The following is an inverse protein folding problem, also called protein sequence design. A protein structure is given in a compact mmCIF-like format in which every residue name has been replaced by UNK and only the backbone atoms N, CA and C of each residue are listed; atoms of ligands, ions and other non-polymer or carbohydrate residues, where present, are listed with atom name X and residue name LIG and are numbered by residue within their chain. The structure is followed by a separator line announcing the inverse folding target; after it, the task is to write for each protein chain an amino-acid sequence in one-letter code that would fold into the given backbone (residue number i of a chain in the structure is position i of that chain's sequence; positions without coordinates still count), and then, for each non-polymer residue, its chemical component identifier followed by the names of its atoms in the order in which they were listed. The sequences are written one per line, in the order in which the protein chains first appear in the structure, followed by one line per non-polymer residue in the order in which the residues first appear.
data_IF_890246395215
#
_entry.id   IF_890246395215
#
_cell.length_a   1.000
_cell.length_b   1.000
_cell.length_c   1.000
_cell.angle_alpha   90.00
_cell.angle_beta   90.00
_cell.angle_gamma   90.00
#
_symmetry.space_group_name_H-M   'P 1'
#
loop_
_entity.id
_entity.type
_entity.pdbx_description
1 polymer ?
#
# COMPACT_ATOMS: atom_id res chain seq x y z
N UNK A 1 6.55 -32.76 -11.32
CA UNK A 1 6.31 -31.49 -11.02
C UNK A 1 4.91 -30.81 -11.39
N UNK A 2 4.32 -29.99 -10.58
CA UNK A 2 2.87 -29.87 -10.30
C UNK A 2 2.68 -28.32 -11.07
N UNK A 3 2.03 -27.73 -11.92
CA UNK A 3 2.13 -26.46 -12.58
C UNK A 3 0.55 -26.12 -12.67
N UNK A 4 0.18 -25.11 -12.69
CA UNK A 4 -0.94 -24.02 -12.77
C UNK A 4 -0.98 -22.68 -13.14
N UNK A 5 -1.59 -22.69 -14.58
CA UNK A 5 -1.89 -21.30 -15.07
C UNK A 5 -2.94 -20.87 -14.71
N UNK A 6 -3.02 -19.58 -13.84
CA UNK A 6 -3.48 -19.26 -13.11
C UNK A 6 -4.49 -18.01 -14.39
N UNK A 7 -3.58 -17.33 -15.07
CA UNK A 7 -4.05 -16.40 -16.32
C UNK A 7 -3.25 -16.17 -17.54
N UNK A 8 -3.07 -15.52 -18.10
CA UNK A 8 -2.10 -15.20 -19.18
C UNK A 8 -0.36 -14.80 -18.58
N UNK A 9 -0.73 -13.85 -17.09
CA UNK A 9 0.18 -13.70 -16.80
C UNK A 9 1.03 -14.40 -15.52
N UNK A 10 0.19 -15.07 -14.64
CA UNK A 10 0.85 -15.49 -13.47
C UNK A 10 0.40 -17.11 -13.77
N UNK A 11 1.34 -18.22 -13.10
CA UNK A 11 1.44 -19.30 -13.11
C UNK A 11 2.47 -19.96 -11.71
N UNK A 12 1.69 -20.66 -11.28
CA UNK A 12 1.95 -21.37 -10.07
C UNK A 12 3.31 -22.50 -10.28
N UNK A 13 3.69 -22.94 -9.69
CA UNK A 13 4.39 -24.01 -9.67
C UNK A 13 4.84 -24.94 -8.41
N UNK A 14 4.80 -26.10 -8.17
CA UNK A 14 4.97 -26.97 -6.56
C UNK A 14 6.03 -27.67 -7.12
N UNK A 15 7.39 -27.06 -6.47
CA UNK A 15 8.36 -27.45 -6.70
C UNK A 15 9.48 -28.20 -5.63
N UNK A 16 10.33 -29.02 -5.74
CA UNK A 16 10.93 -29.73 -4.64
C UNK A 16 10.82 -31.64 -4.51
N UNK A 17 11.32 -31.71 -4.24
CA UNK A 17 10.95 -33.33 -3.78
C UNK A 17 11.28 -33.86 -2.34
N UNK A 18 12.10 -33.56 -1.73
CA UNK A 18 12.20 -33.41 0.05
C UNK A 18 11.11 -32.15 1.05
N UNK A 19 11.61 -31.02 0.05
CA UNK A 19 10.84 -29.75 1.05
C UNK A 19 9.84 -29.21 -0.02
N UNK A 20 8.67 -29.61 -0.76
CA UNK A 20 7.79 -29.04 -1.10
C UNK A 20 7.60 -27.68 -1.48
N UNK A 21 7.64 -26.54 -2.54
CA UNK A 21 7.38 -25.31 -2.32
C UNK A 21 6.50 -24.65 -3.32
N UNK A 22 5.48 -24.27 -2.97
CA UNK A 22 5.09 -23.69 -4.33
C UNK A 22 5.60 -22.06 -4.43
N UNK A 23 5.66 -21.95 -6.01
CA UNK A 23 6.32 -20.58 -6.16
C UNK A 23 5.24 -20.08 -7.14
N UNK A 24 5.42 -18.79 -7.25
CA UNK A 24 4.75 -17.86 -8.18
C UNK A 24 5.45 -17.67 -9.55
N UNK A 25 5.01 -17.51 -10.48
CA UNK A 25 5.45 -17.02 -11.74
C UNK A 25 5.16 -15.71 -12.35
N UNK A 26 5.70 -15.00 -12.74
CA UNK A 26 4.95 -13.71 -13.75
C UNK A 26 5.98 -13.48 -14.43
N UNK A 27 5.08 -13.48 -16.14
CA UNK A 27 5.52 -13.26 -17.36
C UNK A 27 7.00 -14.02 -17.05
N UNK A 28 7.43 -15.39 -16.98
CA UNK A 28 8.60 -16.16 -16.70
C UNK A 28 9.70 -15.96 -15.95
N UNK A 29 9.18 -14.90 -15.20
CA UNK A 29 9.66 -14.69 -13.77
C UNK A 29 9.64 -15.18 -12.34
N UNK A 30 10.28 -15.73 -11.59
CA UNK A 30 10.06 -16.21 -10.14
C UNK A 30 9.39 -14.84 -9.04
N UNK A 31 8.26 -14.95 -8.65
CA UNK A 31 8.36 -13.61 -7.80
C UNK A 31 8.40 -14.22 -6.25
N UNK A 32 9.12 -13.42 -5.89
CA UNK A 32 9.35 -14.05 -3.90
C UNK A 32 8.77 -12.98 -3.41
N UNK A 33 7.96 -12.84 -3.14
CA UNK A 33 6.68 -12.38 -2.26
C UNK A 33 6.45 -13.37 -1.35
N UNK A 34 6.20 -12.98 -0.19
CA UNK A 34 5.73 -14.01 1.10
C UNK A 34 4.19 -13.91 1.19
N UNK A 35 3.85 -15.32 0.96
CA UNK A 35 2.75 -15.70 0.86
C UNK A 35 2.30 -16.54 1.87
N UNK A 36 0.68 -16.38 2.49
CA UNK A 36 0.45 -16.47 4.17
C UNK A 36 -0.89 -16.80 2.81
N UNK A 37 -1.96 -18.07 3.77
CA UNK A 37 -2.64 -18.69 3.38
C UNK A 37 -3.15 -18.34 5.09
N UNK A 38 -4.76 -17.42 5.26
CA UNK A 38 -5.43 -17.19 6.24
C UNK A 38 -6.18 -18.54 6.28
N UNK A 39 -6.41 -19.52 7.58
CA UNK A 39 -6.80 -20.51 7.61
C UNK A 39 -7.67 -19.97 9.24
N UNK A 40 -8.65 -20.37 8.66
CA UNK A 40 -10.15 -19.68 9.93
C UNK A 40 -11.04 -21.04 9.34
N UNK A 41 -10.94 -21.21 11.15
CA UNK A 41 -12.29 -22.25 11.63
C UNK A 41 -13.16 -21.99 11.51
N UNK A 42 -14.17 -22.11 10.65
CA UNK A 42 -16.10 -21.20 10.51
C UNK A 42 -16.82 -21.81 11.73
N UNK A 43 -16.68 -23.24 12.63
CA UNK A 43 -17.15 -23.64 13.68
C UNK A 43 -16.99 -22.80 14.98
N UNK A 44 -15.75 -22.25 15.33
CA UNK A 44 -15.01 -21.75 16.24
C UNK A 44 -15.54 -19.80 16.45
N UNK A 45 -16.06 -19.41 15.42
CA UNK A 45 -16.10 -17.97 15.28
C UNK A 45 -17.47 -17.88 14.55
N UNK A 46 -18.43 -18.30 15.40
CA UNK A 46 -19.87 -17.72 14.38
C UNK A 46 -20.57 -16.27 14.41
N UNK A 47 -20.22 -15.64 15.18
CA UNK A 47 -20.15 -14.04 15.06
C UNK A 47 -19.17 -13.24 14.04
N UNK A 48 -18.62 -13.86 13.26
CA UNK A 48 -18.18 -12.85 11.97
C UNK A 48 -19.19 -11.70 11.41
N UNK A 49 -19.14 -10.60 11.51
CA UNK A 49 -19.56 -9.63 10.81
C UNK A 49 -18.87 -9.89 9.48
N UNK A 50 -19.97 -9.26 8.52
CA UNK A 50 -19.16 -8.92 7.23
C UNK A 50 -17.79 -8.19 7.05
N UNK A 51 -16.89 -9.53 6.21
CA UNK A 51 -15.71 -9.22 6.34
C UNK A 51 -15.78 -8.88 4.73
N UNK A 52 -14.81 -7.09 4.65
CA UNK A 52 -14.54 -6.83 3.61
C UNK A 52 -13.60 -6.67 2.64
N UNK A 53 -12.11 -7.99 3.34
CA UNK A 53 -11.26 -7.47 2.71
C UNK A 53 -10.62 -9.38 3.75
N UNK A 54 -9.37 -9.37 2.95
CA UNK A 54 -8.67 -10.22 3.58
C UNK A 54 -7.66 -9.87 5.02
N UNK A 55 -7.24 -8.17 4.36
CA UNK A 55 -6.67 -7.72 6.32
C UNK A 55 -7.43 -7.43 6.84
N UNK A 56 -8.27 -6.95 7.03
CA UNK A 56 -9.58 -7.42 7.67
C UNK A 56 -10.06 -8.82 8.90
N UNK A 57 -9.94 -9.36 7.59
CA UNK A 57 -9.98 -11.08 8.48
C UNK A 57 -8.89 -11.14 9.56
N UNK A 58 -7.53 -10.84 8.73
CA UNK A 58 -6.50 -11.24 9.46
C UNK A 58 -6.46 -10.27 10.98
N UNK A 59 -7.10 -8.79 11.18
CA UNK A 59 -6.81 -8.23 12.32
C UNK A 59 -8.05 -8.83 12.54
N UNK A 60 -9.34 -9.01 12.93
CA UNK A 60 -10.45 -9.66 13.18
C UNK A 60 -9.99 -10.94 14.11
N UNK A 61 -9.85 -11.80 13.39
CA UNK A 61 -9.40 -13.54 13.79
C UNK A 61 -8.06 -13.76 14.22
N UNK A 62 -8.28 -12.62 15.23
CA UNK A 62 -6.32 -12.56 15.68
C UNK A 62 -5.40 -12.93 14.79
N UNK A 63 -4.51 -12.17 15.09
CA UNK A 63 -3.10 -12.32 14.55
C UNK A 63 -1.98 -13.30 14.98
N UNK A 64 -3.15 -14.17 15.97
CA UNK A 64 -1.99 -15.39 16.55
C UNK A 64 -2.09 -17.11 15.34
N UNK A 65 -3.44 -16.55 13.93
CA UNK A 65 -3.13 -17.09 12.77
C UNK A 65 -1.80 -17.13 11.50
N UNK A 66 -1.63 -15.88 11.90
CA UNK A 66 -0.78 -15.51 10.98
C UNK A 66 0.68 -15.51 11.36
N UNK A 67 0.72 -15.81 12.50
CA UNK A 67 2.66 -15.59 13.25
C UNK A 67 2.97 -17.26 13.99
N UNK A 68 1.79 -17.81 14.28
CA UNK A 68 1.87 -19.20 15.12
C UNK A 68 1.89 -20.42 14.66
N UNK A 69 0.80 -20.92 13.88
CA UNK A 69 0.30 -21.86 12.85
C UNK A 69 1.01 -21.99 11.43
N UNK A 70 1.48 -22.99 11.30
CA UNK A 70 1.85 -23.06 9.87
C UNK A 70 0.90 -24.23 9.33
N UNK A 71 0.46 -24.25 7.82
CA UNK A 71 0.04 -25.21 6.97
C UNK A 71 0.38 -26.71 8.04
N UNK A 72 1.47 -26.70 7.99
CA UNK A 72 1.95 -27.97 8.17
C UNK A 72 0.98 -28.40 9.97
N UNK A 73 1.20 -27.23 10.59
CA UNK A 73 1.00 -28.05 12.29
C UNK A 73 -0.45 -28.50 11.98
N UNK A 74 -1.24 -27.68 10.86
CA UNK A 74 -2.31 -27.95 10.80
C UNK A 74 -2.92 -29.26 9.92
N UNK A 75 -1.72 -30.10 9.40
CA UNK A 75 -2.18 -31.62 8.71
C UNK A 75 -2.18 -31.10 7.01
N UNK A 76 -1.98 -29.68 6.75
CA UNK A 76 -2.14 -29.65 5.23
C UNK A 76 -1.23 -29.87 4.58
N UNK A 77 -0.86 -30.45 3.56
CA UNK A 77 -0.09 -31.01 3.27
C UNK A 77 0.68 -29.92 1.85
N UNK A 78 1.60 -30.18 1.49
CA UNK A 78 2.16 -28.94 0.28
C UNK A 78 1.43 -29.00 -1.18
N UNK A 79 0.68 -30.16 -1.17
CA UNK A 79 -0.35 -30.46 -2.44
C UNK A 79 -1.33 -29.57 -1.76
N UNK A 80 -2.07 -29.55 -0.76
CA UNK A 80 -3.14 -29.06 -0.53
C UNK A 80 -3.24 -27.21 -0.15
N UNK A 81 -1.74 -27.22 0.10
CA UNK A 81 -1.89 -25.52 0.47
C UNK A 81 -1.14 -25.08 -0.84
N UNK A 82 -0.57 -25.91 -1.92
CA UNK A 82 -0.56 -25.27 -3.25
C UNK A 82 -1.83 -24.79 -4.17
N UNK A 83 -3.19 -26.19 -3.95
CA UNK A 83 -4.56 -26.17 -4.45
C UNK A 83 -4.83 -24.58 -3.90
N UNK A 84 -4.52 -24.68 -2.56
CA UNK A 84 -5.39 -23.30 -1.75
C UNK A 84 -4.54 -21.76 -2.30
N UNK A 85 -3.11 -21.85 -2.28
CA UNK A 85 -2.74 -20.57 -3.45
C UNK A 85 -3.41 -20.40 -4.54
N UNK A 86 -3.44 -21.41 -5.62
CA UNK A 86 -4.06 -21.26 -6.78
C UNK A 86 -5.69 -21.25 -6.74
N UNK A 87 -6.35 -21.34 -5.95
CA UNK A 87 -7.38 -21.18 -5.76
C UNK A 87 -8.12 -19.49 -5.39
N UNK A 88 -6.89 -19.15 -4.34
CA UNK A 88 -6.96 -17.77 -4.18
C UNK A 88 -6.72 -16.54 -5.05
N UNK A 89 -5.63 -16.85 -5.58
CA UNK A 89 -5.13 -15.99 -6.88
C UNK A 89 -5.82 -16.32 -7.93
N UNK A 90 -6.91 -17.64 -8.67
CA UNK A 90 -7.77 -17.09 -9.41
C UNK A 90 -9.03 -16.69 -9.19
N UNK A 91 -9.44 -16.59 -7.88
CA UNK A 91 -10.41 -15.85 -7.38
C UNK A 91 -9.86 -14.02 -7.58
N UNK A 92 -8.66 -13.85 -7.01
CA UNK A 92 -7.75 -12.48 -7.48
C UNK A 92 -8.63 -12.50 -9.07
N UNK A 93 -7.69 -12.93 -9.80
CA UNK A 93 -7.84 -12.33 -11.46
C UNK A 93 -9.22 -12.77 -11.75
N UNK A 94 -10.03 -13.16 -11.61
CA UNK A 94 -11.31 -13.42 -12.08
C UNK A 94 -12.04 -12.18 -11.40
N UNK A 95 -11.77 -11.79 -10.43
CA UNK A 95 -12.39 -10.09 -9.51
C UNK A 95 -11.48 -9.23 -10.46
N UNK A 96 -11.42 -9.11 -11.36
CA UNK A 96 -10.11 -7.75 -11.71
C UNK A 96 -9.16 -6.98 -10.68
N UNK A 97 -8.72 -8.56 -10.24
CA UNK A 97 -7.25 -8.02 -9.12
C UNK A 97 -7.90 -7.25 -8.09
N UNK A 98 -9.27 -7.52 -7.83
CA UNK A 98 -9.57 -6.54 -6.53
C UNK A 98 -8.61 -6.65 -4.87
N UNK A 99 -7.98 -6.02 -5.00
CA UNK A 99 -7.45 -6.00 -3.85
C UNK A 99 -7.70 -6.60 -2.21
N UNK A 100 -8.81 -6.84 -2.28
CA UNK A 100 -9.60 -7.02 -0.77
C UNK A 100 -9.46 -8.74 -0.71
N UNK A 101 -9.62 -9.42 -2.27
CA UNK A 101 -9.70 -11.03 -1.97
C UNK A 101 -8.29 -11.80 -1.82
N UNK A 102 -7.10 -11.05 -1.90
CA UNK A 102 -5.63 -11.73 -0.97
C UNK A 102 -5.37 -10.44 -0.55
N UNK A 103 -4.44 -11.09 1.06
CA UNK A 103 -3.60 -10.03 1.10
C UNK A 103 -2.86 -9.08 0.71
N UNK A 104 -2.86 -7.85 0.89
CA UNK A 104 -2.40 -6.62 0.68
C UNK A 104 -0.89 -6.77 0.50
N UNK A 105 -0.33 -7.49 1.07
CA UNK A 105 1.17 -7.74 1.02
C UNK A 105 1.53 -8.51 -0.51
N UNK A 106 0.91 -9.16 -0.44
CA UNK A 106 0.68 -10.28 -1.73
C UNK A 106 0.32 -9.05 -3.13
N UNK A 107 -1.03 -8.25 -2.68
CA UNK A 107 -1.84 -7.83 -3.91
C UNK A 107 -1.08 -6.83 -4.47
N UNK A 108 -0.47 -6.18 -3.80
CA UNK A 108 0.00 -4.76 -4.25
C UNK A 108 1.20 -4.89 -5.10
N UNK A 109 2.02 -6.03 -4.49
CA UNK A 109 3.63 -6.09 -5.28
C UNK A 109 3.28 -7.37 -6.35
N UNK A 110 2.39 -8.16 -6.43
CA UNK A 110 2.35 -8.71 -7.29
C UNK A 110 1.55 -8.16 -8.77
N UNK A 111 0.21 -7.13 -7.91
CA UNK A 111 -0.88 -6.23 -9.68
C UNK A 111 0.59 -4.90 -9.91
N UNK A 112 1.51 -4.82 -8.79
CA UNK A 112 3.25 -3.86 -9.43
C UNK A 112 3.39 -4.87 -10.63
N UNK A 113 4.06 -5.74 -10.37
CA UNK A 113 4.77 -6.57 -11.34
C UNK A 113 4.05 -7.30 -12.69
N UNK A 114 3.24 -7.24 -12.47
CA UNK A 114 2.18 -7.36 -13.80
C UNK A 114 1.96 -6.38 -14.76
N UNK A 115 1.71 -4.96 -13.99
CA UNK A 115 2.00 -3.94 -14.51
C UNK A 115 3.25 -3.40 -14.84
N UNK A 116 4.17 -3.80 -14.81
CA UNK A 116 5.64 -3.89 -14.88
C UNK A 116 5.83 -4.51 -16.14
N UNK A 117 5.53 -5.60 -16.38
CA UNK A 117 5.59 -6.14 -17.58
C UNK A 117 4.49 -5.65 -18.56
N UNK A 118 3.95 -4.73 -18.21
CA UNK A 118 3.09 -4.24 -19.79
C UNK A 118 1.89 -4.58 -19.86
N UNK A 119 1.22 -4.95 -18.75
CA UNK A 119 -0.63 -5.56 -18.66
C UNK A 119 -1.06 -3.84 -18.26
N UNK A 120 -1.92 -3.41 -19.05
CA UNK A 120 -3.18 -2.56 -19.00
C UNK A 120 -3.81 -2.48 -18.22
N UNK A 121 -4.29 -3.14 -18.28
CA UNK A 121 -5.57 -3.88 -17.24
C UNK A 121 -4.79 -3.40 -15.30
N UNK A 122 -3.98 -4.10 -15.53
CA UNK A 122 -3.18 -4.15 -14.36
C UNK A 122 -2.45 -2.87 -13.62
N UNK A 123 -2.19 -1.86 -14.87
CA UNK A 123 -1.54 -0.94 -14.49
C UNK A 123 -2.98 0.01 -14.23
N UNK A 124 -4.07 0.09 -15.41
CA UNK A 124 -5.34 0.57 -14.71
C UNK A 124 -5.45 0.52 -13.74
N UNK A 125 -6.11 -1.06 -12.89
CA UNK A 125 -6.16 -1.18 -11.39
C UNK A 125 -5.44 -0.98 -10.29
N UNK A 126 -4.26 -0.66 -10.93
CA UNK A 126 -3.28 0.25 -9.69
C UNK A 126 -3.17 1.71 -9.83
N UNK A 127 -3.89 2.58 -10.58
CA UNK A 127 -4.13 3.68 -10.55
C UNK A 127 -5.44 3.79 -9.65
N UNK A 128 -6.50 2.82 -9.81
CA UNK A 128 -7.82 3.28 -9.07
C UNK A 128 -7.40 2.84 -8.19
N UNK A 129 -6.68 1.55 -7.07
CA UNK A 129 -6.38 1.65 -6.47
C UNK A 129 -5.66 2.81 -5.54
N UNK A 130 -4.56 2.99 -5.79
CA UNK A 130 -4.09 4.40 -5.68
C UNK A 130 -4.60 5.64 -5.26
N UNK A 131 -5.52 6.29 -6.05
CA UNK A 131 -6.29 6.94 -5.75
C UNK A 131 -7.21 6.51 -4.49
N UNK A 132 -7.98 5.25 -3.99
CA UNK A 132 -9.10 5.02 -3.45
C UNK A 132 -7.99 4.82 -1.91
N UNK A 133 -6.63 5.05 -1.96
CA UNK A 133 -5.47 4.70 -0.59
C UNK A 133 -5.03 6.38 -0.49
N UNK A 134 -5.44 7.04 -1.24
CA UNK A 134 -5.17 8.50 -1.11
C UNK A 134 -6.31 9.45 -0.66
N UNK A 135 -7.62 9.08 -1.08
CA UNK A 135 -8.94 9.62 -1.05
C UNK A 135 -9.35 9.32 0.76
N UNK A 136 -8.56 7.96 1.01
CA UNK A 136 -9.13 7.37 2.86
C UNK A 136 -8.13 7.51 3.04
N UNK A 137 -7.09 8.35 2.58
CA UNK A 137 -6.31 9.42 3.85
C UNK A 137 -5.13 8.06 4.65
N UNK A 138 -4.76 6.78 4.12
CA UNK A 138 -4.27 5.73 4.99
C UNK A 138 -2.89 6.30 4.51
N UNK A 139 -2.48 7.32 5.36
CA UNK A 139 -1.22 7.79 5.50
C UNK A 139 0.15 6.82 5.75
N UNK A 140 0.00 5.36 6.00
CA UNK A 140 1.07 4.29 6.38
C UNK A 140 0.96 3.73 4.47
N UNK A 141 -0.04 3.38 4.03
CA UNK A 141 -0.07 3.13 2.86
C UNK A 141 0.36 3.70 1.92
N UNK A 142 0.23 5.08 1.93
CA UNK A 142 0.59 6.40 0.94
C UNK A 142 1.77 6.81 1.05
N UNK A 143 2.57 6.30 2.71
CA UNK A 143 4.25 6.40 3.05
C UNK A 143 4.36 5.10 1.90
N UNK A 144 3.95 4.07 2.06
CA UNK A 144 4.34 2.70 1.34
C UNK A 144 4.53 2.71 -0.23
N UNK A 145 3.99 3.30 -0.41
CA UNK A 145 3.40 3.83 -1.90
C UNK A 145 4.57 4.32 -2.77
N UNK A 146 4.57 5.93 -2.16
CA UNK A 146 6.40 6.83 -2.02
C UNK A 146 7.13 5.65 -2.33
N UNK A 147 7.60 5.21 -1.42
CA UNK A 147 8.92 4.43 -1.18
C UNK A 147 9.02 3.21 -2.25
N UNK A 148 8.10 2.73 -2.44
CA UNK A 148 8.08 1.87 -3.73
C UNK A 148 7.99 1.96 -4.68
N UNK A 149 7.90 3.12 -5.52
CA UNK A 149 7.93 3.62 -6.76
C UNK A 149 6.60 2.96 -7.61
N UNK A 150 5.21 2.98 -6.90
CA UNK A 150 4.12 2.76 -7.09
C UNK A 150 3.55 3.70 -8.39
N UNK A 151 4.17 5.15 -8.08
CA UNK A 151 4.17 6.34 -8.24
C UNK A 151 4.53 6.36 -10.32
N UNK A 152 5.88 5.39 -10.54
CA UNK A 152 5.71 5.54 -11.80
C UNK A 152 5.19 5.03 -12.80
N UNK A 153 3.99 4.47 -12.71
CA UNK A 153 3.27 4.12 -13.75
C UNK A 153 2.48 5.37 -14.13
N UNK A 154 2.13 6.38 -13.90
CA UNK A 154 1.31 7.87 -13.82
C UNK A 154 2.44 8.49 -14.66
N UNK A 155 1.68 9.19 -15.53
CA UNK A 155 2.37 10.45 -16.37
C UNK A 155 2.30 11.68 -14.88
N UNK A 156 2.73 12.52 -15.97
CA UNK A 156 3.10 13.94 -15.12
C UNK A 156 2.29 14.54 -14.91
N UNK A 157 0.94 14.52 -15.43
CA UNK A 157 -0.30 14.93 -15.20
C UNK A 157 -1.33 14.12 -14.28
N UNK A 158 -1.19 13.39 -14.54
CA UNK A 158 -1.89 12.41 -13.46
C UNK A 158 -1.39 12.40 -12.03
N UNK A 159 0.10 12.26 -12.05
CA UNK A 159 0.70 12.51 -10.39
C UNK A 159 0.31 13.80 -10.09
N UNK A 160 0.03 14.90 -10.81
CA UNK A 160 -0.12 16.05 -10.01
C UNK A 160 -1.78 16.07 -9.53
N UNK A 161 -2.82 15.82 -9.71
CA UNK A 161 -3.81 15.14 -9.35
C UNK A 161 -3.66 13.97 -8.64
N UNK A 162 -2.79 13.22 -8.29
CA UNK A 162 -2.78 12.76 -6.97
C UNK A 162 -2.23 13.11 -5.93
N UNK A 163 -1.48 14.62 -6.09
CA UNK A 163 -0.99 15.52 -5.64
C UNK A 163 -1.76 16.36 -4.47
N UNK A 164 -2.83 16.56 -5.92
CA UNK A 164 -4.22 17.30 -5.11
C UNK A 164 -4.99 16.52 -4.66
N UNK A 165 -5.30 15.24 -5.19
CA UNK A 165 -6.15 14.49 -3.85
C UNK A 165 -5.10 14.34 -2.05
N UNK A 166 -3.95 14.23 -2.37
CA UNK A 166 -3.53 13.59 -1.08
C UNK A 166 -3.36 15.30 -0.47
N UNK A 167 -3.11 16.26 -0.89
CA UNK A 167 -3.41 18.00 -0.36
C UNK A 167 -4.69 18.34 -0.10
N UNK A 168 -5.52 17.49 -0.62
CA UNK A 168 -7.15 17.80 -0.47
C UNK A 168 -7.40 17.57 1.06
N UNK A 169 -7.86 18.81 2.00
CA UNK A 169 -7.87 18.55 3.17
C UNK A 169 -9.84 18.22 3.51
N UNK A 170 -10.64 18.29 2.72
CA UNK A 170 -12.39 18.29 2.57
C UNK A 170 -12.35 16.82 3.17
N UNK A 171 -11.52 15.66 2.59
CA UNK A 171 -11.74 14.77 3.31
C UNK A 171 -11.13 13.75 4.68
N UNK A 172 -10.52 15.43 5.28
CA UNK A 172 -9.75 14.94 6.63
C UNK A 172 -10.94 15.28 7.78
N UNK A 173 -11.22 14.17 8.48
CA UNK A 173 -12.20 14.50 9.30
C UNK A 173 -12.75 15.77 10.51
N UNK A 174 -13.65 16.81 10.86
CA UNK A 174 -13.97 17.12 11.58
C UNK A 174 -12.85 17.55 12.89
N UNK A 175 -12.53 15.66 13.32
CA UNK A 175 -11.88 15.55 14.64
C UNK A 175 -10.60 16.65 14.52
N UNK A 176 -10.23 16.83 15.65
CA UNK A 176 -8.83 17.67 16.12
C UNK A 176 -7.73 16.53 15.07
N UNK A 177 -6.94 16.70 14.48
CA UNK A 177 -5.69 16.15 14.12
C UNK A 177 -4.78 16.00 15.58
N UNK A 178 -3.92 15.15 15.75
CA UNK A 178 -2.71 14.91 16.27
C UNK A 178 -1.45 15.73 15.51
N UNK A 179 -0.56 16.16 16.50
CA UNK A 179 0.65 16.56 15.87
C UNK A 179 1.66 15.75 15.14
N UNK A 180 1.31 14.42 16.26
CA UNK A 180 2.15 13.39 15.32
C UNK A 180 1.60 12.96 13.42
N UNK A 181 0.14 13.04 13.80
CA UNK A 181 -0.12 12.91 11.90
C UNK A 181 0.10 14.18 11.16
N UNK A 182 0.39 15.41 12.08
CA UNK A 182 0.57 16.44 11.13
C UNK A 182 1.89 16.52 10.98
N UNK A 183 2.99 16.09 11.62
CA UNK A 183 4.20 15.76 11.35
C UNK A 183 4.14 14.23 10.18
N UNK A 184 3.77 13.37 10.00
CA UNK A 184 3.42 12.10 8.97
C UNK A 184 3.19 13.13 7.37
N UNK A 185 2.18 13.82 7.58
CA UNK A 185 1.59 14.68 6.20
C UNK A 185 2.63 15.64 5.68
N UNK A 186 3.36 16.22 6.76
CA UNK A 186 4.94 16.92 6.29
C UNK A 186 5.77 16.19 5.81
N UNK A 187 5.94 15.10 6.21
CA UNK A 187 6.63 14.23 5.41
C UNK A 187 6.52 13.71 4.17
N UNK A 188 5.41 12.85 4.17
CA UNK A 188 4.67 13.04 2.87
C UNK A 188 4.66 14.18 2.08
N UNK A 189 4.69 15.21 2.44
CA UNK A 189 4.68 16.44 1.07
C UNK A 189 5.86 16.63 0.67
N UNK A 190 6.74 16.02 1.47
CA UNK A 190 8.51 16.22 0.96
C UNK A 190 8.65 15.06 0.24
N UNK A 191 8.13 13.81 0.55
CA UNK A 191 8.34 12.50 -0.07
C UNK A 191 7.42 12.85 -1.53
N UNK A 192 6.58 13.24 -1.77
CA UNK A 192 6.27 13.59 -3.13
C UNK A 192 6.54 14.39 -3.84
N UNK A 193 7.32 15.19 -3.18
CA UNK A 193 8.05 16.54 -3.73
C UNK A 193 9.55 15.55 -4.74
N UNK A 194 10.00 14.77 -3.44
CA UNK A 194 11.20 13.97 -3.93
C UNK A 194 10.46 13.15 -5.43
N UNK A 195 9.51 12.26 -5.11
CA UNK A 195 8.74 11.29 -6.21
C UNK A 195 8.82 12.01 -7.59
N UNK A 196 8.55 13.06 -7.31
CA UNK A 196 8.59 14.25 -8.34
C UNK A 196 9.43 14.13 -9.29
N UNK A 197 10.55 14.25 -9.21
CA UNK A 197 11.77 14.17 -9.51
C UNK A 197 12.48 12.93 -10.59
N UNK A 198 10.79 11.77 -10.44
CA UNK A 198 11.02 10.91 -11.10
C UNK A 198 10.64 10.68 -12.71
N UNK A 199 9.60 12.16 -12.66
CA UNK A 199 9.29 12.68 -14.09
C UNK A 199 10.39 13.51 -15.23
N UNK A 200 11.65 13.88 -14.43
CA UNK A 200 12.03 14.50 -14.98
C UNK A 200 13.80 14.10 -14.99
N UNK A 201 14.51 14.01 -16.12
CA UNK A 201 15.83 14.19 -16.05
C UNK A 201 16.70 15.58 -16.06
N UNK A 202 15.90 16.38 -16.19
CA UNK A 202 16.79 17.62 -16.41
C UNK A 202 16.02 18.82 -15.06
N UNK A 203 15.22 18.02 -14.08
CA UNK A 203 14.60 18.81 -13.22
C UNK A 203 13.17 19.75 -13.87
N UNK A 204 13.04 19.78 -15.13
CA UNK A 204 11.57 20.32 -15.69
C UNK A 204 10.35 20.38 -15.34
N UNK A 205 10.43 18.74 -14.50
CA UNK A 205 8.58 18.56 -13.71
C UNK A 205 9.05 18.87 -12.23
N UNK A 206 9.17 19.18 -11.45
CA UNK A 206 9.50 19.02 -10.09
C UNK A 206 7.89 20.15 -9.37
N UNK A 207 7.27 19.46 -8.39
CA UNK A 207 6.69 19.71 -7.76
C UNK A 207 7.36 21.11 -6.23
N UNK A 208 7.53 22.22 -6.97
CA UNK A 208 8.51 23.06 -5.86
C UNK A 208 8.04 24.84 -6.10
N UNK A 209 7.80 25.72 -5.06
CA UNK A 209 8.21 25.55 -4.01
C UNK A 209 6.95 24.61 -3.11
N UNK A 210 7.11 23.32 -1.89
CA UNK A 210 5.99 22.73 -1.60
C UNK A 210 5.82 23.50 -0.47
N UNK A 211 6.56 24.57 0.58
CA UNK A 211 6.49 24.95 1.76
C UNK A 211 5.14 25.96 1.54
N UNK A 212 4.59 26.63 0.79
CA UNK A 212 3.24 26.76 0.59
C UNK A 212 2.20 26.32 0.40
N UNK A 213 1.85 25.47 -0.19
CA UNK A 213 1.58 24.14 0.03
C UNK A 213 1.28 23.42 1.13
N UNK A 214 2.20 23.33 2.19
CA UNK A 214 2.38 22.54 3.88
C UNK A 214 1.68 24.04 4.37
N UNK A 215 1.69 25.06 4.46
CA UNK A 215 1.32 25.94 4.96
C UNK A 215 -0.27 26.29 4.97
N UNK A 216 -0.97 26.02 3.22
CA UNK A 216 -2.26 26.21 3.00
C UNK A 216 -2.91 24.78 3.62
N UNK A 217 -2.28 23.66 3.78
CA UNK A 217 -3.12 22.50 4.35
C UNK A 217 -3.40 22.88 5.47
N UNK A 218 -1.96 22.78 6.49
CA UNK A 218 -1.98 23.34 7.57
C UNK A 218 -3.22 24.80 7.96
N UNK A 219 -3.30 25.60 7.91
CA UNK A 219 -4.04 26.71 7.96
C UNK A 219 -5.71 25.78 7.60
N UNK A 220 -5.75 25.21 7.18
CA UNK A 220 -7.31 24.00 7.19
C UNK A 220 -7.37 23.19 8.05
N UNK A 221 -6.27 22.92 8.94
CA UNK A 221 -6.30 21.79 9.78
C UNK A 221 -7.01 22.58 11.33
N UNK A 222 -7.89 21.54 11.89
CA UNK A 222 -8.40 21.66 13.59
C UNK A 222 -7.15 20.74 13.85
N UNK A 223 -6.00 21.59 14.42
CA UNK A 223 -4.96 21.01 15.35
C UNK A 223 -5.39 20.62 16.55
N UNK A 224 -5.10 19.84 16.86
CA UNK A 224 -5.47 19.32 18.75
C UNK A 224 -4.06 20.40 19.47
N UNK A 225 -4.17 20.92 20.17
CA UNK A 225 -3.26 21.68 21.12
C UNK A 225 -2.81 20.82 22.14
N UNK A 226 -1.86 19.97 21.87
CA UNK A 226 -0.74 19.02 22.45
C UNK A 226 0.23 20.05 22.47
N UNK A 227 1.28 19.99 23.00
CA UNK A 227 2.49 20.88 23.53
C UNK A 227 3.57 20.45 23.70
N UNK A 228 4.24 19.08 23.31
CA UNK A 228 5.89 18.73 23.57
C UNK A 228 6.45 19.54 22.61
N UNK A 229 7.26 20.17 23.12
CA UNK A 229 7.82 21.49 22.42
C UNK A 229 9.47 20.84 21.48
N UNK A 230 9.45 19.24 21.88
CA UNK A 230 9.66 18.59 21.25
C UNK A 230 9.30 18.22 19.30
N UNK A 231 8.36 18.43 19.73
CA UNK A 231 7.84 17.91 18.40
C UNK A 231 7.58 19.03 17.11
N UNK A 232 7.39 20.12 17.92
CA UNK A 232 7.63 21.74 17.48
C UNK A 232 8.94 22.10 16.85
N UNK A 233 9.80 21.75 17.86
CA UNK A 233 11.13 22.09 17.52
C UNK A 233 11.86 21.35 16.21
N UNK A 234 11.18 19.60 15.96
CA UNK A 234 11.55 18.71 15.02
C UNK A 234 12.04 19.53 13.87
N UNK A 235 13.19 19.68 13.18
CA UNK A 235 13.22 19.93 11.86
C UNK A 235 13.29 18.92 10.64
N UNK A 236 12.33 19.46 9.20
CA UNK A 236 11.82 18.99 8.30
C UNK A 236 12.60 19.45 7.15
N UNK A 237 13.70 18.58 6.56
CA UNK A 237 14.37 19.60 5.18
C UNK A 237 13.28 19.42 3.78
N UNK A 238 12.82 20.86 3.43
CA UNK A 238 12.15 21.17 2.72
C UNK A 238 12.47 22.15 1.66
N UNK A 239 12.10 21.93 0.54
CA UNK A 239 12.64 22.94 -0.61
C UNK A 239 13.83 23.59 -0.21
N UNK A 240 15.35 22.25 0.24
CA UNK A 240 16.03 22.74 0.28
C UNK A 240 17.19 23.33 1.62
N UNK A 241 16.04 23.38 2.49
CA UNK A 241 16.34 24.37 3.66
C UNK A 241 15.54 23.27 5.43
N UNK A 242 15.73 23.44 5.87
CA UNK A 242 15.70 22.65 7.44
C UNK A 242 14.43 24.10 7.37
N UNK A 243 13.05 23.79 8.35
CA UNK A 243 12.22 24.20 8.70
C UNK A 243 11.96 23.74 9.78
N UNK A 244 10.93 23.87 10.86
CA UNK A 244 10.40 23.41 12.09
C UNK A 244 8.93 23.41 11.73
N UNK A 245 8.38 22.52 12.62
CA UNK A 245 6.92 22.82 12.16
C UNK A 245 6.17 24.31 12.97
N UNK A 246 6.92 24.37 14.01
CA UNK A 246 6.99 26.03 14.60
C UNK A 246 7.04 26.99 13.43
N UNK A 247 7.88 27.04 12.56
CA UNK A 247 8.12 27.80 11.50
C UNK A 247 6.43 27.88 10.41
N UNK A 248 6.40 26.50 10.22
CA UNK A 248 5.31 26.24 9.44
C UNK A 248 3.93 26.67 10.19
N UNK A 249 3.94 26.70 11.22
CA UNK A 249 2.76 27.21 12.03
C UNK A 249 2.96 28.76 12.58
N UNK A 250 3.90 29.56 12.22
CA UNK A 250 4.02 30.60 12.74
C UNK A 250 3.34 31.48 12.02
N UNK A 251 2.83 31.49 10.78
CA UNK A 251 1.80 32.36 10.41
C UNK A 251 0.30 32.25 10.03
N UNK A 252 -0.30 32.41 11.07
CA UNK A 252 -1.67 33.57 11.49
C UNK A 252 -1.62 33.83 12.23
#
# INVERSE_FOLDING_TARGET
MKEFKVDKHITLRLTGIKHKKTIIIVDDEEFMQCKYLLIVNPQEKRNLKEIRSIDEAGELLSGELERELKPGDLGITPDEEFWGHCSNLQAWVENDYNINIIHTNLAFPLLKKIAEKGSKKAREKLREVVIEILEGKNLIKIKHMLEEDYFKFFSWEEFKDLYRIFSDTSKIGKSKMSIKEIRIYVELFSDFSACSRNYSNNYEYLLKPIIPDIRDFLKKLNIKKERPEEILNRRFFVDRRYITLKELLKEN
#
